data_IF_562273721632
#
_entry.id   IF_562273721632
#
_cell.length_a   1.000
_cell.length_b   1.000
_cell.length_c   1.000
_cell.angle_alpha   90.00
_cell.angle_beta   90.00
_cell.angle_gamma   90.00
#
_symmetry.space_group_name_H-M   'P 1'
#
loop_
_entity.id
_entity.type
_entity.pdbx_description
1 polymer ?
#
# COMPACT_ATOMS: atom_id res chain seq x y z
N UNK A 1 36.06 -64.01 -3.06
CA UNK A 1 35.61 -63.14 -2.13
C UNK A 1 35.49 -61.69 -2.94
N UNK A 2 35.14 -61.49 -3.41
CA UNK A 2 34.94 -59.99 -4.29
C UNK A 2 33.82 -59.17 -3.32
N UNK A 3 34.47 -57.93 -2.67
CA UNK A 3 33.45 -56.82 -1.80
C UNK A 3 32.85 -55.79 -2.80
N UNK A 4 31.83 -55.91 -2.98
CA UNK A 4 31.14 -55.05 -3.95
C UNK A 4 30.62 -53.58 -2.86
N UNK A 5 31.36 -52.60 -2.82
CA UNK A 5 31.22 -51.45 -2.42
C UNK A 5 30.11 -50.81 -3.50
N UNK A 6 29.10 -50.59 -2.24
CA UNK A 6 27.69 -49.63 -2.82
C UNK A 6 27.77 -48.59 -2.47
N UNK A 7 28.27 -47.36 -3.77
CA UNK A 7 28.13 -46.03 -3.35
C UNK A 7 26.90 -45.36 -3.54
N UNK A 8 25.91 -45.26 -2.08
CA UNK A 8 24.64 -44.62 -2.42
C UNK A 8 25.10 -42.90 -2.82
N UNK A 9 25.07 -42.43 -4.46
CA UNK A 9 24.97 -41.07 -4.28
C UNK A 9 23.64 -40.55 -3.95
N UNK A 10 23.75 -39.58 -2.45
CA UNK A 10 22.83 -38.98 -2.52
C UNK A 10 22.23 -37.81 -2.72
N UNK A 11 21.82 -37.95 -4.18
CA UNK A 11 21.40 -36.70 -4.93
C UNK A 11 20.28 -35.57 -3.86
N UNK A 12 20.62 -34.68 -2.98
CA UNK A 12 20.15 -34.00 -2.70
C UNK A 12 19.66 -32.81 -4.21
N UNK A 13 18.58 -33.20 -4.20
CA UNK A 13 17.79 -32.18 -5.20
C UNK A 13 17.02 -30.49 -4.52
N UNK A 14 18.30 -29.57 -4.74
CA UNK A 14 17.76 -27.99 -4.32
C UNK A 14 16.56 -28.16 -5.38
N UNK A 15 15.51 -28.00 -4.63
CA UNK A 15 14.46 -27.65 -5.77
C UNK A 15 13.90 -26.01 -5.45
N UNK A 16 14.57 -25.18 -5.90
CA UNK A 16 14.81 -23.76 -6.20
C UNK A 16 13.49 -23.38 -6.79
N UNK A 17 12.84 -23.18 -5.65
CA UNK A 17 11.32 -22.37 -6.10
C UNK A 17 11.44 -21.04 -6.48
N UNK A 18 12.04 -21.43 -7.73
CA UNK A 18 12.04 -19.82 -8.65
C UNK A 18 10.49 -19.89 -8.50
N UNK A 19 10.13 -18.34 -8.12
CA UNK A 19 9.17 -17.93 -8.16
C UNK A 19 8.49 -17.14 -9.54
N UNK A 20 8.40 -18.14 -10.43
CA UNK A 20 8.33 -18.16 -11.76
C UNK A 20 7.20 -16.41 -11.47
N UNK A 21 7.53 -15.28 -11.62
CA UNK A 21 7.08 -14.30 -12.13
C UNK A 21 5.58 -14.44 -13.48
N UNK A 22 4.70 -14.38 -12.94
CA UNK A 22 2.93 -14.31 -13.65
C UNK A 22 3.32 -13.53 -14.40
N UNK A 23 3.37 -14.26 -16.00
CA UNK A 23 3.23 -13.02 -16.73
C UNK A 23 1.96 -12.01 -17.17
N UNK A 24 1.22 -12.61 -15.82
CA UNK A 24 -0.37 -11.87 -16.25
C UNK A 24 -0.75 -11.83 -14.77
N UNK A 25 -1.71 -10.51 -14.69
CA UNK A 25 -2.68 -10.46 -13.64
C UNK A 25 -3.73 -11.59 -13.89
N UNK A 26 -4.21 -11.83 -12.53
CA UNK A 26 -5.50 -12.66 -12.10
C UNK A 26 -6.39 -12.39 -10.87
N UNK A 27 -7.61 -11.49 -10.66
CA UNK A 27 -8.23 -11.09 -9.97
C UNK A 27 -9.65 -12.18 -9.78
N UNK A 28 -9.92 -12.88 -8.87
CA UNK A 28 -10.69 -13.98 -8.48
C UNK A 28 -11.61 -13.09 -7.38
N UNK A 29 -12.81 -12.73 -7.36
CA UNK A 29 -13.68 -12.54 -6.38
C UNK A 29 -15.06 -12.63 -6.27
N UNK A 30 -15.52 -12.80 -4.84
CA UNK A 30 -16.67 -13.37 -4.18
C UNK A 30 -17.60 -12.72 -3.18
N UNK A 31 -18.37 -11.51 -3.56
CA UNK A 31 -19.10 -10.76 -2.79
C UNK A 31 -20.18 -11.46 -2.40
N UNK A 32 -20.59 -12.25 -1.74
CA UNK A 32 -21.76 -12.50 -1.43
C UNK A 32 -23.06 -13.17 -2.39
N UNK A 33 -23.78 -14.25 -2.55
CA UNK A 33 -24.66 -14.61 -3.34
C UNK A 33 -25.20 -13.92 -4.03
N UNK A 34 -25.74 -12.67 -3.79
CA UNK A 34 -26.97 -11.69 -3.71
C UNK A 34 -26.39 -10.68 -4.77
N UNK A 35 -24.94 -10.28 -4.89
CA UNK A 35 -24.19 -9.01 -5.58
C UNK A 35 -24.74 -9.61 -7.06
N UNK A 36 -25.30 -8.90 -7.66
CA UNK A 36 -24.80 -8.79 -9.49
C UNK A 36 -24.63 -7.54 -9.86
N UNK A 37 -24.22 -7.37 -10.92
CA UNK A 37 -23.75 -5.68 -11.64
C UNK A 37 -22.65 -6.02 -12.46
N UNK A 38 -21.91 -4.76 -12.67
CA UNK A 38 -20.81 -4.57 -13.06
C UNK A 38 -19.55 -4.12 -12.68
N UNK A 39 -18.06 -3.85 -12.08
CA UNK A 39 -17.12 -3.66 -11.71
C UNK A 39 -16.20 -3.10 -12.39
N UNK A 40 -15.52 -1.87 -12.18
CA UNK A 40 -14.56 -1.54 -13.04
C UNK A 40 -13.16 -1.38 -12.12
N UNK A 41 -12.00 -1.85 -13.34
CA UNK A 41 -10.89 -1.87 -12.27
C UNK A 41 -10.25 -0.57 -13.04
N UNK A 42 -10.00 0.31 -12.10
CA UNK A 42 -9.30 1.74 -12.37
C UNK A 42 -7.87 2.16 -11.64
N UNK A 43 -6.82 2.29 -12.95
CA UNK A 43 -6.01 2.61 -12.71
C UNK A 43 -5.44 4.27 -11.90
N UNK A 44 -4.47 4.23 -11.22
CA UNK A 44 -3.99 5.66 -10.96
C UNK A 44 -2.91 5.90 -11.37
N UNK A 45 -2.45 6.64 -12.41
CA UNK A 45 -1.58 6.70 -13.21
C UNK A 45 -1.14 8.29 -13.05
N UNK A 46 -0.02 8.73 -13.72
CA UNK A 46 0.31 10.59 -14.13
C UNK A 46 -0.30 10.86 -14.74
N UNK A 47 -1.35 10.96 -15.70
CA UNK A 47 -2.62 11.18 -15.98
C UNK A 47 -4.09 11.08 -15.63
N UNK A 48 -3.81 10.70 -14.51
CA UNK A 48 -4.90 10.70 -13.47
C UNK A 48 -5.53 9.23 -13.62
N UNK A 49 -7.07 8.84 -13.49
CA UNK A 49 -7.58 7.85 -13.34
C UNK A 49 -8.05 7.01 -15.46
N UNK A 50 -8.19 6.03 -15.05
CA UNK A 50 -7.82 5.27 -16.13
C UNK A 50 -8.45 3.59 -15.87
N UNK A 51 -9.65 3.89 -16.32
CA UNK A 51 -10.32 2.23 -16.56
C UNK A 51 -9.37 1.03 -17.26
N UNK A 52 -9.31 0.34 -16.60
CA UNK A 52 -7.82 -0.88 -17.15
C UNK A 52 -8.81 -1.87 -17.39
N UNK A 53 -10.05 -2.00 -16.71
CA UNK A 53 -10.54 -3.53 -16.64
C UNK A 53 -11.95 -3.21 -16.49
N UNK A 54 -13.09 -4.71 -17.15
CA UNK A 54 -14.54 -4.53 -16.31
C UNK A 54 -14.58 -5.73 -16.15
N UNK A 55 -15.63 -6.26 -15.26
CA UNK A 55 -15.90 -7.33 -14.92
C UNK A 55 -17.28 -7.92 -14.25
N UNK A 56 -18.53 -8.42 -14.79
CA UNK A 56 -19.59 -8.65 -14.97
C UNK A 56 -19.64 -9.45 -12.99
N UNK A 57 -20.69 -8.84 -12.45
CA UNK A 57 -20.90 -9.89 -11.30
C UNK A 57 -21.61 -10.91 -11.18
N UNK A 58 -21.68 -12.46 -11.58
CA UNK A 58 -23.17 -12.82 -11.18
C UNK A 58 -23.09 -13.84 -10.17
N UNK A 59 -23.63 -13.71 -9.82
CA UNK A 59 -24.18 -14.22 -8.15
C UNK A 59 -22.94 -14.26 -6.93
N UNK A 60 -22.61 -12.80 -7.11
CA UNK A 60 -21.09 -12.89 -6.60
C UNK A 60 -19.88 -13.03 -6.99
N UNK A 61 -19.54 -13.69 -7.93
CA UNK A 61 -18.71 -13.87 -8.51
C UNK A 61 -18.37 -13.08 -9.93
N UNK A 62 -16.90 -12.98 -9.49
CA UNK A 62 -16.39 -12.29 -10.72
C UNK A 62 -14.90 -12.50 -11.14
N UNK A 63 -14.47 -12.23 -11.77
CA UNK A 63 -12.83 -12.07 -12.38
C UNK A 63 -12.27 -10.92 -13.21
N UNK A 64 -11.60 -10.61 -13.13
CA UNK A 64 -10.11 -9.60 -13.79
C UNK A 64 -9.48 -10.68 -14.47
N UNK A 65 -8.34 -10.43 -16.07
CA UNK A 65 -7.25 -11.05 -16.20
C UNK A 65 -6.72 -10.07 -16.70
N UNK A 66 -5.40 -10.05 -17.03
CA UNK A 66 -5.13 -9.11 -17.95
C UNK A 66 -3.10 -8.89 -17.51
N UNK A 67 -2.62 -7.71 -18.49
CA UNK A 67 -0.89 -8.14 -17.84
C UNK A 67 -0.47 -6.29 -17.41
N UNK A 68 -0.11 -6.03 -16.27
CA UNK A 68 0.73 -4.87 -16.15
C UNK A 68 2.43 -4.59 -16.18
N UNK A 69 2.72 -3.91 -17.19
CA UNK A 69 3.65 -3.26 -17.54
C UNK A 69 4.72 -3.34 -15.88
N UNK A 70 3.86 -2.57 -15.15
CA UNK A 70 4.77 -1.98 -13.86
C UNK A 70 3.56 -2.43 -12.71
N UNK A 71 3.92 -2.13 -11.57
CA UNK A 71 3.50 -1.90 -10.05
C UNK A 71 2.40 -0.69 -10.42
N UNK A 72 1.24 -0.50 -10.28
CA UNK A 72 0.16 0.50 -10.28
C UNK A 72 -0.64 0.25 -9.17
N UNK A 73 -0.99 1.27 -8.69
CA UNK A 73 -2.06 1.50 -7.69
C UNK A 73 -3.47 1.53 -8.36
N UNK A 74 -4.29 0.36 -8.16
CA UNK A 74 -5.92 -0.07 -8.60
C UNK A 74 -6.83 0.19 -7.61
N UNK A 75 -7.90 0.57 -7.82
CA UNK A 75 -9.32 0.58 -7.26
C UNK A 75 -10.36 -0.27 -7.68
N UNK A 76 -10.76 -0.93 -7.27
CA UNK A 76 -12.14 -1.71 -7.66
C UNK A 76 -13.03 -0.79 -7.20
N UNK A 77 -13.67 -0.87 -8.12
CA UNK A 77 -15.09 0.33 -8.06
C UNK A 77 -16.97 -0.04 -9.16
N UNK A 78 -17.53 0.23 -8.40
CA UNK A 78 -18.92 0.00 -9.22
C UNK A 78 -18.58 0.34 -10.34
N UNK A 79 -19.22 0.44 -11.69
CA UNK A 79 -19.70 1.11 -12.72
C UNK A 79 -19.90 2.32 -12.41
N UNK A 80 -20.73 2.73 -11.79
CA UNK A 80 -21.35 4.03 -11.64
C UNK A 80 -20.11 5.06 -10.88
N UNK A 81 -18.82 4.44 -10.21
CA UNK A 81 -17.52 5.12 -9.15
C UNK A 81 -18.16 5.65 -8.48
N UNK A 82 -19.18 5.41 -7.88
CA UNK A 82 -19.54 6.40 -6.45
C UNK A 82 -19.31 5.51 -5.17
N UNK A 83 -18.54 4.72 -4.95
CA UNK A 83 -17.97 4.01 -4.07
C UNK A 83 -16.60 3.45 -4.74
N UNK A 84 -15.47 3.30 -3.46
CA UNK A 84 -14.54 2.58 -3.51
C UNK A 84 -14.72 0.94 -2.46
N UNK A 85 -14.80 0.16 -3.60
CA UNK A 85 -14.70 -1.35 -2.70
C UNK A 85 -13.78 -1.73 -2.04
N UNK A 86 -12.38 -1.74 -2.99
CA UNK A 86 -11.11 -1.83 -2.71
C UNK A 86 -9.85 -1.16 -3.06
N UNK A 87 -9.04 -1.32 -2.26
CA UNK A 87 -7.63 -0.86 -3.42
C UNK A 87 -6.57 -1.92 -3.72
N UNK A 88 -5.52 -2.47 -4.26
CA UNK A 88 -4.52 -2.75 -4.50
C UNK A 88 -3.66 -2.24 -5.24
N UNK A 89 -2.46 -2.87 -4.98
CA UNK A 89 -1.00 -2.60 -5.91
C UNK A 89 -1.12 -4.21 -6.56
N UNK A 90 -1.17 -3.41 -7.88
CA UNK A 90 -1.77 -4.70 -8.86
C UNK A 90 -0.35 -4.60 -9.74
N UNK A 91 -0.02 -5.84 -10.02
CA UNK A 91 1.45 -6.37 -10.50
C UNK A 91 0.97 -8.07 -10.96
N UNK A 92 1.56 -8.91 -12.23
CA UNK A 92 1.12 -9.34 -12.57
C UNK A 92 1.49 -10.57 -11.63
N UNK A 93 0.19 -10.96 -10.56
CA UNK A 93 0.25 -11.97 -9.62
C UNK A 93 -1.25 -12.86 -9.52
N UNK A 94 -1.88 -13.41 -8.82
CA UNK A 94 -2.85 -13.95 -8.47
C UNK A 94 -3.60 -13.27 -6.63
N UNK A 95 -4.71 -12.66 -7.43
CA UNK A 95 -5.47 -12.38 -6.05
C UNK A 95 -6.88 -12.49 -6.21
N UNK A 96 -7.03 -12.48 -4.78
CA UNK A 96 -8.52 -13.06 -4.38
C UNK A 96 -8.92 -12.17 -3.70
N UNK A 97 -10.53 -11.78 -4.18
CA UNK A 97 -11.12 -10.59 -2.95
C UNK A 97 -12.59 -11.45 -2.27
N UNK A 98 -12.63 -11.29 -1.16
CA UNK A 98 -13.85 -11.93 -0.65
C UNK A 98 -14.67 -11.01 0.42
N UNK A 99 -15.65 -11.17 0.84
CA UNK A 99 -16.63 -10.18 1.32
C UNK A 99 -15.95 -10.31 3.09
N UNK A 100 -15.40 -9.29 4.00
CA UNK A 100 -15.22 -9.24 5.14
C UNK A 100 -16.21 -9.08 6.44
N UNK A 101 -15.84 -8.44 7.41
CA UNK A 101 -17.16 -8.38 8.13
C UNK A 101 -17.25 -6.82 7.83
N UNK A 102 -16.74 -5.44 7.11
CA UNK A 102 -17.33 -4.53 7.30
C UNK A 102 -16.33 -4.04 6.25
N UNK A 103 -15.59 -5.00 5.22
CA UNK A 103 -14.81 -4.00 4.05
C UNK A 103 -14.30 -5.23 2.99
N UNK A 104 -13.97 -5.48 2.17
CA UNK A 104 -13.19 -5.96 1.09
C UNK A 104 -11.73 -6.96 1.67
N UNK A 105 -11.45 -7.78 1.21
CA UNK A 105 -10.59 -8.47 2.21
C UNK A 105 -9.44 -8.98 0.53
N UNK A 106 -8.93 -8.23 0.01
CA UNK A 106 -7.89 -8.70 -0.47
C UNK A 106 -6.39 -9.75 -0.03
N UNK A 107 -6.67 -10.63 -0.56
CA UNK A 107 -5.37 -11.96 -0.13
C UNK A 107 -4.75 -12.30 -1.67
N UNK A 108 -3.92 -12.98 -1.56
CA UNK A 108 -2.48 -13.13 -2.90
C UNK A 108 -1.79 -12.04 -2.91
N UNK A 109 -1.69 -11.70 -4.46
CA UNK A 109 -0.82 -10.67 -5.10
C UNK A 109 0.74 -10.73 -4.89
N UNK A 110 1.41 -10.06 -5.40
CA UNK A 110 2.78 -10.19 -5.61
C UNK A 110 3.21 -9.44 -4.40
N UNK A 111 5.38 -9.39 -4.24
CA UNK A 111 5.65 -8.47 -3.50
C UNK A 111 5.42 -7.23 -2.96
N UNK A 112 4.99 -6.91 -4.23
CA UNK A 112 3.94 -5.12 -3.92
C UNK A 112 2.87 -5.29 -2.96
N UNK A 113 1.95 -5.99 -3.21
CA UNK A 113 0.88 -6.59 -2.46
C UNK A 113 1.30 -6.67 -0.95
N UNK A 114 1.84 -7.57 -0.89
CA UNK A 114 2.49 -7.75 0.26
C UNK A 114 3.24 -6.84 1.20
N UNK A 115 4.12 -6.11 0.98
CA UNK A 115 4.52 -4.96 1.40
C UNK A 115 3.70 -3.80 1.43
N UNK A 116 2.37 -3.18 0.97
CA UNK A 116 1.53 -2.72 1.33
C UNK A 116 0.95 -3.26 2.43
N UNK A 117 0.20 -4.64 2.29
CA UNK A 117 -0.16 -4.88 3.79
C UNK A 117 0.50 -4.81 5.10
N UNK A 118 1.63 -4.87 4.73
CA UNK A 118 2.73 -4.18 6.14
C UNK A 118 2.56 -2.92 6.75
N UNK A 119 2.30 -1.79 5.28
CA UNK A 119 2.07 -0.36 5.99
C UNK A 119 0.92 -0.32 6.47
N UNK A 120 -0.36 -1.29 5.27
CA UNK A 120 -2.01 -0.83 6.15
C UNK A 120 -2.68 -1.56 7.67
N UNK A 121 -1.35 -2.68 7.77
CA UNK A 121 -1.39 -3.43 9.11
C UNK A 121 -1.28 -2.49 10.09
N UNK A 122 -0.34 -1.56 9.91
CA UNK A 122 0.31 -0.49 10.90
C UNK A 122 -0.38 0.44 11.17
N UNK A 123 -1.24 1.18 9.85
CA UNK A 123 -1.92 2.16 9.80
C UNK A 123 -3.31 1.53 10.74
N UNK A 124 -3.96 0.28 10.26
CA UNK A 124 -5.39 0.14 10.73
C UNK A 124 -5.16 -0.23 12.00
N UNK A 125 -3.95 -1.01 12.96
CA UNK A 125 -3.58 -1.18 14.02
C UNK A 125 -3.65 0.76 14.95
N UNK A 126 -2.99 1.52 14.91
CA UNK A 126 -3.01 2.99 14.92
C UNK A 126 -4.50 3.64 15.23
N UNK A 127 -5.43 3.40 13.71
CA UNK A 127 -6.78 3.39 14.16
C UNK A 127 -7.65 3.01 15.28
N UNK A 128 -7.60 1.74 15.38
CA UNK A 128 -7.86 0.87 16.46
C UNK A 128 -7.55 1.38 17.52
N UNK A 129 -6.05 1.87 17.84
CA UNK A 129 -6.25 2.20 19.40
C UNK A 129 -6.69 3.27 18.98
N UNK A 130 -7.05 4.36 18.46
CA UNK A 130 -7.21 5.70 18.46
C UNK A 130 -8.95 5.74 18.48
N UNK A 131 -9.34 4.82 18.28
CA UNK A 131 -10.81 4.12 18.49
C UNK A 131 -11.60 4.10 19.79
N UNK A 132 -10.03 3.05 20.10
CA UNK A 132 -10.29 2.72 21.64
C UNK A 132 -9.83 3.92 22.42
N UNK A 133 -9.31 5.01 22.54
CA UNK A 133 -9.12 6.06 23.52
C UNK A 133 -9.84 6.96 23.36
N UNK A 134 -10.65 7.62 22.24
CA UNK A 134 -11.70 8.18 22.04
C UNK A 134 -12.71 7.52 22.61
N UNK A 135 -13.09 6.57 23.09
CA UNK A 135 -14.09 5.47 23.60
C UNK A 135 -13.65 5.50 25.04
N UNK A 136 -12.92 5.69 25.57
CA UNK A 136 -12.32 5.92 27.05
C UNK A 136 -12.63 7.20 27.35
N UNK A 137 -12.09 8.20 26.74
CA UNK A 137 -12.36 9.61 27.32
C UNK A 137 -13.55 10.18 27.20
N UNK A 138 -14.34 9.53 26.15
CA UNK A 138 -15.76 9.81 26.15
C UNK A 138 -16.64 8.80 27.54
N UNK A 139 -16.30 7.78 27.91
CA UNK A 139 -16.53 7.56 29.60
C UNK A 139 -15.92 8.21 30.74
N UNK A 140 -15.15 8.72 30.40
CA UNK A 140 -13.91 9.34 31.84
C UNK A 140 -13.76 10.53 31.01
N UNK A 141 -13.93 11.06 30.98
CA UNK A 141 -13.27 12.67 30.74
C UNK A 141 -12.47 13.37 31.72
N UNK A 142 -11.98 12.66 32.64
CA UNK A 142 -11.37 13.29 33.45
C UNK A 142 -9.97 12.65 33.40
N UNK A 143 -9.71 11.93 32.63
CA UNK A 143 -8.44 11.00 32.40
C UNK A 143 -7.82 11.43 31.03
N UNK A 144 -8.59 12.08 30.18
CA UNK A 144 -8.29 12.84 29.23
C UNK A 144 -7.15 13.35 28.60
N UNK A 145 -6.24 13.92 29.59
CA UNK A 145 -4.64 14.21 29.53
C UNK A 145 -3.89 13.09 29.83
N UNK A 146 -4.38 12.09 30.32
CA UNK A 146 -3.15 11.15 30.82
C UNK A 146 -3.75 9.89 29.24
N UNK A 147 -4.71 9.96 28.75
CA UNK A 147 -5.17 9.10 27.78
C UNK A 147 -4.46 9.76 26.28
N UNK A 148 -4.04 10.97 26.20
CA UNK A 148 -3.41 11.81 25.54
C UNK A 148 -2.15 11.44 25.27
N UNK A 149 -1.74 11.75 26.65
CA UNK A 149 0.30 10.99 26.40
C UNK A 149 0.11 9.92 26.24
N UNK A 150 -0.11 8.93 26.68
CA UNK A 150 -0.36 7.28 26.48
C UNK A 150 -0.64 7.50 24.54
N UNK A 151 -1.51 8.04 24.36
CA UNK A 151 -1.69 8.02 22.54
C UNK A 151 -0.21 8.39 22.08
N UNK A 152 0.50 9.68 22.18
CA UNK A 152 0.86 10.48 21.88
C UNK A 152 2.24 9.02 21.90
N UNK A 153 2.80 8.57 22.81
CA UNK A 153 3.39 7.67 22.58
C UNK A 153 3.66 5.88 21.26
N UNK A 154 2.08 5.58 21.39
CA UNK A 154 1.67 5.16 20.25
C UNK A 154 2.10 5.59 19.02
N UNK A 155 1.37 6.55 18.99
CA UNK A 155 1.85 7.72 17.56
C UNK A 155 3.46 7.56 17.51
N UNK A 156 4.19 8.11 18.18
CA UNK A 156 5.79 8.31 18.20
C UNK A 156 6.18 6.94 17.94
N UNK A 157 5.61 5.86 18.38
CA UNK A 157 6.29 4.62 18.12
C UNK A 157 5.88 3.90 16.64
N UNK A 158 4.44 4.18 16.16
CA UNK A 158 3.84 4.33 15.16
C UNK A 158 4.49 4.62 14.16
N UNK A 159 5.47 5.92 13.90
CA UNK A 159 5.97 6.86 13.54
C UNK A 159 7.36 6.01 12.63
N UNK A 160 8.30 5.61 14.08
CA UNK A 160 9.17 4.79 14.15
C UNK A 160 9.22 3.50 13.85
N UNK A 161 8.61 2.73 13.46
CA UNK A 161 7.66 1.60 12.78
C UNK A 161 7.92 2.20 10.93
N UNK A 162 6.93 2.95 11.02
CA UNK A 162 6.74 3.23 9.78
C UNK A 162 7.87 3.36 8.96
N UNK A 163 8.64 4.28 9.38
CA UNK A 163 10.02 4.70 8.94
C UNK A 163 10.89 3.69 8.39
N UNK A 164 11.18 2.43 9.80
CA UNK A 164 12.05 1.59 9.60
C UNK A 164 10.91 0.48 8.41
N UNK A 165 10.03 0.55 7.90
CA UNK A 165 9.54 -0.25 6.57
C UNK A 165 9.84 0.34 5.73
N UNK A 166 9.89 1.55 5.84
CA UNK A 166 10.60 2.74 4.42
C UNK A 166 11.91 2.54 4.02
N UNK A 167 12.64 1.84 5.00
CA UNK A 167 14.08 1.87 4.98
C UNK A 167 14.42 0.43 4.87
N UNK A 168 13.55 -0.52 5.24
CA UNK A 168 13.24 -1.90 4.62
C UNK A 168 13.32 -1.80 3.22
N UNK A 169 12.03 -1.27 2.57
CA UNK A 169 11.59 -1.52 1.45
C UNK A 169 12.03 0.10 0.30
N UNK A 170 13.26 0.66 0.51
CA UNK A 170 13.05 1.72 0.44
C UNK A 170 13.61 1.81 -1.54
N UNK A 171 13.14 0.84 -2.13
CA UNK A 171 13.63 0.85 -3.32
C UNK A 171 12.05 0.60 -4.11
N UNK A 172 11.21 0.04 -2.91
CA UNK A 172 10.17 0.35 -3.38
C UNK A 172 8.94 1.31 -4.27
N UNK A 173 8.45 0.72 -5.31
CA UNK A 173 6.87 1.57 -5.68
C UNK A 173 6.08 1.92 -4.32
N UNK A 174 5.48 1.30 -3.59
CA UNK A 174 5.09 1.28 -2.65
C UNK A 174 5.38 2.18 -1.58
N UNK A 175 6.45 1.94 -0.62
CA UNK A 175 7.12 3.03 -0.15
C UNK A 175 6.83 4.23 -0.46
N UNK A 176 7.23 4.43 -2.02
CA UNK A 176 7.00 6.56 -2.36
C UNK A 176 5.49 6.44 -2.17
N UNK A 177 5.02 5.36 -2.67
CA UNK A 177 3.31 5.64 -2.70
C UNK A 177 2.74 6.21 -1.05
N UNK A 178 3.52 5.10 0.01
CA UNK A 178 3.22 5.67 1.21
C UNK A 178 3.20 6.95 1.84
N UNK A 179 4.77 7.46 1.33
CA UNK A 179 5.21 8.57 1.29
C UNK A 179 3.93 10.61 1.12
N UNK A 180 4.08 9.95 -0.56
CA UNK A 180 3.15 10.41 -0.95
C UNK A 180 1.70 10.80 -0.43
N UNK A 181 1.02 9.51 -0.66
CA UNK A 181 -0.47 9.49 0.21
C UNK A 181 -0.63 10.34 1.49
N UNK A 182 0.73 10.25 2.53
CA UNK A 182 0.51 10.85 3.74
C UNK A 182 1.03 12.20 3.86
N UNK A 183 1.66 12.79 2.80
CA UNK A 183 2.68 14.08 2.28
C UNK A 183 1.51 15.16 2.80
N UNK A 184 0.14 14.96 2.42
CA UNK A 184 -0.36 16.47 3.29
C UNK A 184 -1.14 16.28 4.82
N UNK A 185 -0.73 14.80 5.63
CA UNK A 185 -1.09 14.75 6.54
C UNK A 185 0.37 14.52 7.56
N UNK A 186 1.50 15.17 7.31
CA UNK A 186 3.11 15.65 7.78
C UNK A 186 3.08 16.89 8.03
N UNK A 187 2.26 17.46 9.07
CA UNK A 187 2.52 19.20 9.10
C UNK A 187 3.88 19.48 9.28
N UNK A 188 5.31 18.65 9.62
CA UNK A 188 6.45 18.67 10.08
C UNK A 188 7.76 18.52 8.82
N UNK A 189 7.73 19.89 8.03
CA UNK A 189 8.48 19.67 6.59
C UNK A 189 9.92 18.21 6.92
N UNK A 190 10.35 18.73 7.91
CA UNK A 190 11.50 17.95 8.77
C UNK A 190 11.34 16.25 9.02
N UNK A 191 10.26 15.80 9.09
CA UNK A 191 9.89 14.55 8.99
C UNK A 191 9.40 14.00 7.74
N UNK A 192 8.50 14.92 6.64
CA UNK A 192 8.80 14.95 5.06
C UNK A 192 10.27 14.44 4.58
N UNK A 193 10.75 15.18 4.87
CA UNK A 193 12.23 15.20 4.31
C UNK A 193 13.19 13.81 4.57
N UNK A 194 12.98 13.74 6.10
CA UNK A 194 13.28 12.52 6.61
C UNK A 194 12.50 11.20 5.92
N UNK A 195 11.65 11.22 5.78
CA UNK A 195 10.60 10.09 4.83
C UNK A 195 11.17 9.80 3.36
N UNK A 196 11.39 10.78 2.68
CA UNK A 196 11.67 11.13 1.46
C UNK A 196 13.32 10.81 1.64
N UNK A 197 14.05 11.04 2.14
CA UNK A 197 15.27 10.43 2.39
C UNK A 197 15.37 9.11 2.56
N UNK A 198 14.86 8.35 3.31
CA UNK A 198 15.13 6.94 3.53
C UNK A 198 14.20 6.41 2.19
N UNK A 199 13.83 6.83 0.90
CA UNK A 199 13.82 6.17 -0.41
C UNK A 199 14.98 6.26 -1.06
N UNK A 200 14.82 5.08 -1.73
CA UNK A 200 16.02 4.85 -2.28
C UNK A 200 15.83 5.00 -3.92
N UNK A 201 17.04 5.01 -5.17
CA UNK A 201 16.61 5.94 -6.15
C UNK A 201 15.33 5.35 -7.09
N UNK A 202 15.19 4.11 -6.77
CA UNK A 202 14.32 3.77 -7.77
C UNK A 202 12.71 4.07 -7.19
N UNK A 203 12.51 4.44 -6.19
CA UNK A 203 11.24 4.61 -5.45
C UNK A 203 11.20 6.06 -5.96
N UNK A 204 12.31 6.61 -5.45
CA UNK A 204 12.36 8.64 -6.09
C UNK A 204 11.63 8.72 -8.27
N UNK A 205 11.99 7.87 -8.09
CA UNK A 205 12.02 8.29 -10.07
C UNK A 205 10.43 7.66 -9.96
N UNK A 206 9.70 7.14 -9.29
CA UNK A 206 7.99 7.00 -9.38
C UNK A 206 7.30 8.69 -9.71
N UNK A 207 6.38 7.94 -9.86
CA UNK A 207 5.52 9.28 -10.04
C UNK A 207 5.15 9.67 -8.62
N UNK A 208 4.91 8.82 -7.48
CA UNK A 208 5.11 8.89 -6.12
C UNK A 208 6.39 9.62 -5.84
N UNK A 209 7.49 9.01 -5.53
CA UNK A 209 8.17 9.82 -5.49
C UNK A 209 8.64 11.23 -5.48
N UNK A 210 8.57 11.46 -7.12
CA UNK A 210 8.64 12.94 -7.76
C UNK A 210 7.80 13.67 -7.14
N UNK A 211 6.49 13.45 -7.07
CA UNK A 211 5.28 14.18 -5.60
C UNK A 211 5.69 14.50 -4.62
N UNK A 212 6.18 13.75 -3.98
CA UNK A 212 7.33 14.03 -2.83
C UNK A 212 8.11 15.15 -3.11
N UNK A 213 9.31 14.76 -3.52
CA UNK A 213 10.44 16.22 -4.22
C UNK A 213 9.94 17.24 -4.79
N UNK A 214 8.90 17.20 -5.48
CA UNK A 214 8.27 18.51 -5.92
C UNK A 214 7.49 19.16 -4.77
N UNK A 215 6.94 18.88 -3.84
CA UNK A 215 6.61 19.09 -2.70
C UNK A 215 7.51 19.71 -1.86
N UNK A 216 8.44 18.98 -1.62
CA UNK A 216 9.46 19.68 -0.76
C UNK A 216 10.03 20.61 -1.40
N UNK A 217 10.44 20.80 -2.82
CA UNK A 217 10.70 22.27 -3.31
C UNK A 217 9.79 23.55 -3.21
N UNK A 218 8.71 23.38 -2.71
CA UNK A 218 8.03 23.79 -2.74
C UNK A 218 7.63 24.49 -1.25
N UNK A 219 7.87 23.34 -0.08
CA UNK A 219 7.69 23.81 1.00
C UNK A 219 9.56 24.75 1.22
N UNK A 220 10.30 24.51 0.66
CA UNK A 220 11.50 25.07 0.45
C UNK A 220 11.43 26.70 0.70
N UNK A 221 10.55 27.31 -0.38
CA UNK A 221 10.32 28.14 -0.96
C UNK A 221 9.27 29.26 -0.36
N UNK A 222 8.45 28.70 0.38
CA UNK A 222 8.00 29.35 1.49
C UNK A 222 8.07 29.06 2.79
N UNK A 223 9.23 28.89 3.14
CA UNK A 223 9.93 29.00 4.52
C UNK A 223 10.69 30.03 4.83
N UNK A 224 10.47 30.85 6.32
CA UNK A 224 10.66 32.05 6.84
C UNK A 224 12.29 31.90 6.42
N UNK A 225 12.36 33.34 5.60
CA UNK A 225 13.81 34.14 5.16
C UNK A 225 14.00 33.65 3.54
N UNK A 226 13.08 32.77 2.88
CA UNK A 226 13.01 32.76 1.48
C UNK A 226 12.90 33.74 0.89
N UNK A 227 13.55 33.76 -0.56
CA UNK A 227 13.47 35.51 -1.12
C UNK A 227 12.42 35.06 -1.78
N UNK A 228 11.22 36.39 -1.79
CA UNK A 228 9.94 36.20 -2.56
C UNK A 228 10.36 36.34 -3.95
N UNK A 229 9.50 35.76 -4.64
CA UNK A 229 9.30 35.43 -6.38
C UNK A 229 9.29 36.73 -6.69
N UNK A 230 10.15 37.13 -7.82
CA UNK A 230 9.90 39.44 -8.23
C UNK A 230 8.11 38.25 -9.24
N UNK A 231 7.52 39.00 -8.84
CA UNK A 231 6.66 39.63 -9.49
C UNK A 231 6.58 40.52 -10.71
N UNK A 232 6.90 39.84 -11.68
CA UNK A 232 6.95 41.08 -13.12
C UNK A 232 5.62 40.79 -13.31
N UNK A 233 4.54 42.53 -12.97
CA UNK A 233 3.63 43.24 -13.40
C UNK A 233 3.37 42.74 -15.09
#
# INVERSE_FOLDING_TARGET
MKRILFTVCMLLGCVLFTMAQEDSYKIEGKLGNTVNGKLLLVANTDKGMLDIGEATVTNGEFEFTGRMPEVTLVYLMPMKKNALLAALMLENAHYTITMGTNELVVEGGGEAQKIWREFNDLDKSLARKRQQIQAQVQMNPSQEAGLQREFKKIVDKADAEELALLKKYNNSFVAAYVVASKMAQILDDAKLKERYEALGEEARATIYGKQVADELVKLEKVTVGAVAPNFSA
#
